data_IF_458407698918
#
_entry.id   IF_458407698918
#
_cell.length_a   1.000
_cell.length_b   1.000
_cell.length_c   1.000
_cell.angle_alpha   90.00
_cell.angle_beta   90.00
_cell.angle_gamma   90.00
#
_symmetry.space_group_name_H-M   'P 1'
#
loop_
_entity.id
_entity.type
_entity.pdbx_description
1 polymer ?
#
# COMPACT_ATOMS: atom_id res chain seq x y z
N UNK A 1 5.12 2.92 17.45
CA UNK A 1 5.08 3.43 15.99
C UNK A 1 3.85 2.75 15.39
N UNK A 2 2.71 3.41 14.96
CA UNK A 2 1.45 3.28 15.00
C UNK A 2 1.28 3.60 13.41
N UNK A 3 1.60 2.24 12.49
CA UNK A 3 1.45 3.00 10.74
C UNK A 3 0.06 3.62 10.23
N UNK A 4 -1.08 3.29 10.54
CA UNK A 4 -2.10 3.06 10.48
C UNK A 4 -3.29 3.47 10.91
N UNK A 5 -3.21 4.38 12.23
CA UNK A 5 -4.22 4.50 13.21
C UNK A 5 -5.23 4.95 12.62
N UNK A 6 -4.99 6.17 12.19
CA UNK A 6 -6.22 7.25 11.79
C UNK A 6 -6.48 6.48 10.53
N UNK A 7 -5.80 5.74 9.62
CA UNK A 7 -6.76 5.04 8.59
C UNK A 7 -7.46 3.80 8.93
N UNK A 8 -7.07 3.00 9.90
CA UNK A 8 -7.88 1.94 10.54
C UNK A 8 -9.54 2.95 10.87
N UNK A 9 -9.22 3.61 11.85
CA UNK A 9 -10.54 4.12 11.97
C UNK A 9 -11.26 4.54 11.14
N UNK A 10 -10.79 5.28 10.06
CA UNK A 10 -11.55 5.85 8.54
C UNK A 10 -11.60 4.52 7.86
N UNK A 11 -11.45 3.68 8.09
CA UNK A 11 -11.50 2.33 6.93
C UNK A 11 -12.58 1.60 7.63
N UNK A 12 -13.00 1.26 9.01
CA UNK A 12 -13.72 0.61 9.75
C UNK A 12 -15.17 1.41 10.61
N UNK A 13 -15.07 2.67 9.93
CA UNK A 13 -16.45 3.70 10.24
C UNK A 13 -17.57 3.15 9.34
N UNK A 14 -17.73 2.21 9.07
CA UNK A 14 -19.17 1.22 8.69
C UNK A 14 -19.66 0.75 9.62
N UNK A 15 -20.85 0.55 10.18
CA UNK A 15 -21.52 -0.38 11.32
C UNK A 15 -21.71 -1.66 10.98
N UNK A 16 -21.25 -2.35 9.69
CA UNK A 16 -20.66 -4.01 10.22
C UNK A 16 -19.00 -4.22 10.26
N UNK A 17 -18.45 -3.25 9.79
CA UNK A 17 -16.87 -3.38 9.91
C UNK A 17 -16.97 -3.05 11.15
N UNK A 18 -17.23 -1.81 12.07
CA UNK A 18 -16.71 -1.33 13.39
C UNK A 18 -16.79 -2.38 14.27
N UNK A 19 -17.43 -3.69 14.44
CA UNK A 19 -17.93 -4.57 15.27
C UNK A 19 -16.30 -5.61 15.33
N UNK A 20 -15.27 -5.00 14.18
CA UNK A 20 -14.44 -5.81 14.36
C UNK A 20 -12.97 -4.51 14.57
N UNK A 21 -13.25 -3.32 14.53
CA UNK A 21 -12.41 -2.55 14.51
C UNK A 21 -11.29 -2.51 15.46
N UNK A 22 -11.78 -2.56 16.74
CA UNK A 22 -10.78 -2.44 17.86
C UNK A 22 -10.20 -3.52 17.83
N UNK A 23 -10.40 -4.69 17.60
CA UNK A 23 -9.84 -5.65 17.80
C UNK A 23 -8.56 -6.24 16.36
N UNK A 24 -9.12 -5.43 15.23
CA UNK A 24 -8.29 -5.58 14.08
C UNK A 24 -7.09 -4.68 14.48
N UNK A 25 -6.82 -3.35 15.05
CA UNK A 25 -6.37 -2.18 15.84
C UNK A 25 -5.20 -2.62 16.70
N UNK A 26 -5.80 -3.94 18.11
CA UNK A 26 -4.77 -4.12 18.78
C UNK A 26 -4.32 -5.28 17.92
N UNK A 27 -4.67 -6.29 17.27
CA UNK A 27 -3.34 -7.25 16.63
C UNK A 27 -2.16 -6.52 15.68
N UNK A 28 -3.02 -5.53 14.98
CA UNK A 28 -2.52 -4.72 13.83
C UNK A 28 -1.30 -3.99 14.92
N UNK A 29 -1.53 -2.91 16.01
CA UNK A 29 -0.52 -2.81 16.83
C UNK A 29 0.52 -3.55 17.60
N UNK A 30 0.14 -4.93 18.36
CA UNK A 30 1.18 -5.75 18.67
C UNK A 30 1.85 -6.23 17.74
N UNK A 31 1.50 -6.74 16.46
CA UNK A 31 2.27 -6.66 15.06
C UNK A 31 3.46 -5.64 15.01
N UNK A 32 3.25 -4.72 15.46
CA UNK A 32 3.98 -4.20 14.79
C UNK A 32 5.10 -3.77 16.34
N UNK A 33 5.23 -4.09 17.30
CA UNK A 33 6.06 -4.04 19.01
C UNK A 33 7.23 -5.00 18.53
N UNK A 34 7.52 -6.08 17.38
CA UNK A 34 8.39 -7.20 17.67
C UNK A 34 9.68 -6.40 17.64
N UNK A 35 10.89 -6.81 17.76
CA UNK A 35 12.03 -6.74 17.85
C UNK A 35 12.64 -6.89 16.41
N UNK A 36 12.39 -5.61 15.54
CA UNK A 36 12.98 -5.70 14.16
C UNK A 36 14.16 -4.89 13.87
N UNK A 37 15.53 -4.95 13.71
CA UNK A 37 16.53 -4.41 13.13
C UNK A 37 16.27 -3.19 12.22
N UNK A 38 15.64 -3.47 11.13
CA UNK A 38 15.26 -2.36 10.37
C UNK A 38 14.10 -2.06 10.44
N UNK A 39 13.39 -1.70 11.44
CA UNK A 39 12.17 -0.99 11.81
C UNK A 39 12.88 0.32 11.88
N UNK A 40 13.74 0.94 12.81
CA UNK A 40 14.42 2.41 12.60
C UNK A 40 14.69 2.88 11.16
N UNK A 41 15.17 1.68 10.05
CA UNK A 41 15.19 2.68 8.86
C UNK A 41 13.64 2.45 8.13
N UNK A 42 12.97 1.83 8.24
CA UNK A 42 12.07 1.75 7.50
C UNK A 42 10.41 2.82 7.96
N UNK A 43 10.70 3.78 9.46
CA UNK A 43 10.24 4.13 10.00
C UNK A 43 10.27 5.63 9.84
N UNK A 44 11.60 5.89 9.68
CA UNK A 44 12.62 7.38 9.11
C UNK A 44 12.10 7.75 7.83
N UNK A 45 12.37 6.38 6.65
CA UNK A 45 11.79 6.33 5.15
C UNK A 45 9.97 6.75 5.34
N UNK A 46 9.48 6.29 6.33
CA UNK A 46 8.15 6.90 6.15
C UNK A 46 8.20 8.50 6.47
N UNK A 47 8.73 8.26 7.64
CA UNK A 47 8.36 10.34 8.17
C UNK A 47 9.09 11.01 7.13
N UNK A 48 10.00 10.93 6.48
CA UNK A 48 10.48 11.60 5.58
C UNK A 48 9.73 11.73 4.42
N UNK A 49 8.78 10.23 3.71
CA UNK A 49 7.98 10.21 2.82
C UNK A 49 6.73 11.08 3.14
N UNK A 50 6.14 11.15 4.12
CA UNK A 50 5.37 12.27 4.53
C UNK A 50 5.17 13.26 4.66
N UNK A 51 6.24 13.72 4.92
CA UNK A 51 6.97 15.53 4.76
C UNK A 51 6.43 15.84 3.39
N UNK A 52 6.79 14.80 2.44
CA UNK A 52 6.84 15.18 1.24
C UNK A 52 4.78 15.91 0.78
N UNK A 53 4.66 16.53 -0.08
CA UNK A 53 2.98 16.82 -0.70
C UNK A 53 2.86 15.84 -1.06
N UNK A 54 1.11 15.73 -1.06
CA UNK A 54 0.29 13.96 -1.51
C UNK A 54 0.44 14.34 -3.17
N UNK A 55 0.85 13.50 -3.88
CA UNK A 55 0.50 13.05 -5.30
C UNK A 55 -0.54 13.22 -5.85
N UNK A 56 -0.79 13.25 -6.78
CA UNK A 56 -2.43 12.24 -8.22
C UNK A 56 -2.10 11.35 -8.53
N UNK A 57 -2.53 10.32 -7.88
CA UNK A 57 -2.84 8.64 -8.41
C UNK A 57 -3.47 8.60 -9.79
N UNK A 58 -3.18 8.08 -10.28
CA UNK A 58 -3.81 7.27 -11.38
C UNK A 58 -3.07 6.36 -11.89
N UNK A 59 -4.11 5.17 -12.76
CA UNK A 59 -3.29 4.38 -13.47
C UNK A 59 -2.80 4.42 -14.64
N UNK A 60 -1.37 4.55 -15.37
CA UNK A 60 -0.77 4.47 -16.69
C UNK A 60 -0.42 3.39 -16.49
N UNK A 61 -1.11 2.48 -17.45
CA UNK A 61 -0.58 1.34 -17.54
C UNK A 61 1.14 0.92 -17.98
N UNK A 62 1.17 -0.23 -17.53
CA UNK A 62 1.34 -1.05 -16.62
C UNK A 62 1.22 -0.47 -14.88
N UNK A 63 1.78 0.79 -14.64
CA UNK A 63 1.91 1.33 -13.51
C UNK A 63 0.72 1.78 -12.56
N UNK A 64 0.81 1.60 -11.57
CA UNK A 64 0.02 2.93 -10.11
C UNK A 64 0.89 3.82 -10.55
N UNK A 65 0.64 4.93 -10.94
CA UNK A 65 1.16 6.30 -11.13
C UNK A 65 0.96 7.18 -10.26
N UNK A 66 1.72 7.92 -9.22
CA UNK A 66 2.05 8.70 -8.48
C UNK A 66 2.77 10.21 -9.02
N UNK A 67 1.50 11.15 -9.64
CA UNK A 67 2.62 12.53 -10.02
C UNK A 67 2.59 13.76 -9.26
N UNK A 68 3.62 14.39 -8.77
CA UNK A 68 3.68 15.51 -7.62
C UNK A 68 4.19 16.08 -9.11
N UNK A 69 4.40 17.79 -9.04
CA UNK A 69 5.16 18.38 -9.41
C UNK A 69 6.45 18.99 -8.89
N UNK A 70 6.32 19.44 -7.78
CA UNK A 70 7.45 20.04 -6.94
C UNK A 70 7.92 18.97 -5.68
N UNK A 71 7.99 17.62 -6.15
CA UNK A 71 8.67 17.00 -5.21
C UNK A 71 10.29 16.66 -5.33
N UNK A 72 11.19 16.56 -4.61
CA UNK A 72 12.56 16.62 -4.58
C UNK A 72 13.15 14.75 -5.01
N UNK A 73 12.56 14.40 -6.06
CA UNK A 73 12.96 12.60 -6.69
C UNK A 73 13.92 12.45 -5.94
N UNK A 74 15.89 13.13 -5.80
CA UNK A 74 16.28 12.13 -5.28
C UNK A 74 15.84 12.05 -4.02
N UNK A 75 15.63 13.23 -3.08
CA UNK A 75 15.51 12.81 -1.48
C UNK A 75 14.47 11.23 -1.48
N UNK A 76 13.04 11.63 -2.05
CA UNK A 76 12.42 10.67 -2.61
C UNK A 76 12.66 9.43 -2.67
N UNK A 77 13.25 9.10 -3.55
CA UNK A 77 14.65 8.28 -4.29
C UNK A 77 15.10 6.94 -3.33
N UNK A 78 15.64 7.76 -2.29
CA UNK A 78 16.88 7.97 -1.49
C UNK A 78 15.92 6.77 -0.37
N UNK A 79 14.45 7.58 -0.08
CA UNK A 79 13.89 6.84 1.08
C UNK A 79 12.79 5.62 0.32
N UNK A 80 12.57 5.68 -1.00
CA UNK A 80 12.30 4.39 -0.99
C UNK A 80 13.15 3.03 -0.87
N UNK A 81 14.30 3.72 -1.42
CA UNK A 81 15.82 2.42 -1.55
C UNK A 81 15.38 1.74 -0.33
N UNK A 82 15.41 2.55 0.77
CA UNK A 82 15.30 2.33 2.08
C UNK A 82 13.99 0.83 2.51
N UNK A 83 13.48 0.82 1.19
CA UNK A 83 12.24 -0.04 1.22
C UNK A 83 12.84 -0.98 0.56
N UNK A 84 13.72 -1.39 -0.15
CA UNK A 84 13.78 -2.68 -1.02
C UNK A 84 14.17 -3.82 -0.42
N UNK A 85 13.31 -5.40 -0.62
CA UNK A 85 13.09 -5.32 -1.83
C UNK A 85 11.49 -4.89 -2.11
N UNK A 86 11.34 -4.62 -3.16
CA UNK A 86 9.64 -4.76 -4.00
C UNK A 86 9.47 -4.89 -4.65
N UNK A 87 8.89 -6.34 -4.49
CA UNK A 87 8.46 -7.62 -5.07
C UNK A 87 7.03 -7.27 -6.20
N UNK A 88 6.18 -6.69 -5.47
CA UNK A 88 4.96 -6.58 -6.48
C UNK A 88 4.80 -5.05 -6.70
N UNK A 89 4.65 -5.02 -8.02
CA UNK A 89 4.34 -3.62 -8.24
C UNK A 89 3.90 -4.12 -10.05
N UNK A 90 4.01 -3.23 -11.30
CA UNK A 90 5.48 -1.89 -10.84
C UNK A 90 4.42 -0.91 -10.61
N UNK A 91 5.31 0.21 -9.79
CA UNK A 91 4.73 1.73 -9.36
C UNK A 91 5.57 2.74 -10.16
N UNK A 92 5.11 3.63 -10.17
CA UNK A 92 6.17 4.85 -10.83
C UNK A 92 5.77 6.52 -10.33
N UNK A 93 6.44 6.83 -10.00
CA UNK A 93 6.27 7.80 -8.70
C UNK A 93 7.20 8.79 -9.66
N UNK A 94 6.20 10.08 -9.90
CA UNK A 94 7.30 10.79 -11.55
C UNK A 94 7.80 10.04 -12.34
N UNK A 95 8.71 10.48 -12.86
CA UNK A 95 9.47 9.75 -13.77
C UNK A 95 10.16 8.42 -12.96
N UNK A 96 10.53 8.11 -11.98
CA UNK A 96 11.13 7.40 -10.97
C UNK A 96 9.94 5.84 -11.16
N UNK A 97 10.64 4.66 -11.78
CA UNK A 97 10.07 3.56 -11.72
C UNK A 97 10.64 2.70 -10.68
N UNK A 98 9.52 2.10 -9.91
CA UNK A 98 9.86 1.39 -8.66
C UNK A 98 10.28 -0.12 -9.23
N UNK A 99 11.47 -0.53 -9.74
CA UNK A 99 11.90 -1.68 -10.36
C UNK A 99 11.35 -2.92 -9.05
N UNK A 100 10.15 -3.50 -9.90
CA UNK A 100 9.60 -4.95 -8.97
C UNK A 100 10.05 -6.44 -9.75
N UNK A 101 10.28 -7.51 -8.18
CA UNK A 101 10.60 -8.68 -8.90
C UNK A 101 9.35 -9.06 -9.65
N UNK A 102 8.07 -9.33 -9.63
CA UNK A 102 6.73 -9.16 -10.16
C UNK A 102 6.21 -8.64 -10.99
N UNK A 103 6.15 -8.27 -12.07
CA UNK A 103 5.07 -7.76 -12.92
C UNK A 103 3.61 -8.29 -12.92
N UNK A 104 3.25 -7.60 -11.49
CA UNK A 104 1.31 -7.58 -11.62
C UNK A 104 0.41 -7.07 -12.31
N UNK A 105 0.91 -6.25 -13.02
CA UNK A 105 -0.36 -5.70 -14.33
C UNK A 105 -0.64 -6.59 -15.04
N UNK A 106 0.37 -7.37 -15.17
CA UNK A 106 0.36 -8.74 -16.48
C UNK A 106 -0.32 -9.55 -15.93
N UNK A 107 -0.26 -9.76 -14.66
CA UNK A 107 -1.28 -10.84 -13.72
C UNK A 107 -2.86 -10.19 -13.64
N UNK A 108 -2.75 -9.26 -13.10
CA UNK A 108 -4.43 -8.61 -13.09
C UNK A 108 -4.58 -8.72 -14.32
N UNK A 109 -4.09 -8.23 -15.57
CA UNK A 109 -4.52 -8.49 -16.83
C UNK A 109 -5.57 -9.74 -17.21
N UNK A 110 -4.67 -10.89 -17.05
CA UNK A 110 -5.23 -11.97 -17.01
C UNK A 110 -6.58 -12.38 -16.03
N UNK A 111 -6.37 -11.56 -14.99
CA UNK A 111 -7.67 -12.04 -14.03
C UNK A 111 -8.79 -11.44 -13.59
N UNK A 112 -8.61 -9.86 -14.15
CA UNK A 112 -9.25 -8.81 -14.12
C UNK A 112 -10.92 -9.65 -14.92
N UNK A 113 -10.33 -10.12 -15.90
CA UNK A 113 -11.29 -10.36 -17.05
C UNK A 113 -12.57 -11.69 -16.52
N UNK A 114 -11.98 -12.20 -15.55
CA UNK A 114 -12.68 -13.74 -15.08
C UNK A 114 -13.25 -13.18 -13.97
N UNK A 115 -13.21 -12.58 -13.07
CA UNK A 115 -13.78 -11.93 -11.81
C UNK A 115 -14.89 -10.95 -12.25
N UNK A 116 -15.94 -11.10 -11.44
CA UNK A 116 -17.14 -10.29 -11.01
C UNK A 116 -16.79 -9.21 -10.77
N UNK A 117 -17.89 -8.10 -11.85
CA UNK A 117 -16.95 -6.51 -11.59
C UNK A 117 -16.88 -5.70 -9.86
N UNK A 118 -16.19 -5.29 -9.63
CA UNK A 118 -15.54 -4.74 -8.61
C UNK A 118 -16.22 -3.75 -8.10
N UNK A 119 -17.26 -2.78 -8.85
CA UNK A 119 -17.80 -2.18 -8.64
C UNK A 119 -18.73 -2.39 -7.36
N UNK A 120 -18.60 -0.95 -6.19
CA UNK A 120 -19.25 -0.92 -4.67
C UNK A 120 -19.30 -2.56 -4.53
N UNK A 121 -17.85 -3.88 -4.17
CA UNK A 121 -17.20 -4.57 -3.48
C UNK A 121 -17.11 -4.22 -2.32
N UNK A 122 -16.90 -4.98 -1.55
CA UNK A 122 -15.97 -5.33 -0.04
C UNK A 122 -14.82 -6.51 -0.33
N UNK A 123 -13.74 -6.04 -0.51
CA UNK A 123 -12.39 -6.96 -0.91
C UNK A 123 -11.79 -7.31 -0.18
N UNK A 124 -11.33 -8.55 0.27
CA UNK A 124 -10.20 -9.37 1.38
C UNK A 124 -9.29 -9.66 0.34
N UNK A 125 -7.96 -8.77 0.52
CA UNK A 125 -6.73 -9.25 -0.52
C UNK A 125 -6.19 -10.15 0.32
N UNK A 126 -6.06 -11.52 0.80
CA UNK A 126 -5.20 -12.27 1.54
C UNK A 126 -3.48 -12.67 1.15
N UNK A 127 -2.47 -11.91 2.24
CA UNK A 127 -1.27 -12.11 1.36
C UNK A 127 -1.30 -11.09 0.51
N UNK A 128 -1.41 -9.95 1.11
CA UNK A 128 -1.36 -8.84 0.30
C UNK A 128 -0.16 -8.36 -0.52
N UNK A 129 0.84 -8.96 -0.14
CA UNK A 129 2.48 -7.91 0.13
C UNK A 129 2.58 -6.53 0.14
N UNK A 130 3.21 -5.59 -0.82
CA UNK A 130 2.93 -4.68 -0.62
C UNK A 130 1.74 -3.40 -1.02
N UNK A 131 0.37 -4.74 -1.31
CA UNK A 131 -0.70 -3.97 -1.50
C UNK A 131 -1.03 -3.55 -2.92
N UNK A 132 -0.55 -4.24 -3.98
CA UNK A 132 -0.44 -3.76 -5.27
C UNK A 132 -1.60 -4.18 -5.72
N UNK A 133 -2.30 -5.44 -5.38
CA UNK A 133 -3.67 -6.30 -5.93
C UNK A 133 -4.80 -5.18 -4.94
N UNK A 134 -4.68 -5.22 -3.80
CA UNK A 134 -5.11 -4.25 -3.11
C UNK A 134 -5.81 -3.07 -3.40
N UNK A 135 -4.49 -1.90 -3.96
CA UNK A 135 -4.72 -0.83 -4.67
C UNK A 135 -5.27 -0.76 -6.09
N UNK A 136 -4.94 -2.29 -6.82
CA UNK A 136 -5.60 -2.71 -8.11
C UNK A 136 -7.13 -2.07 -8.43
N UNK A 137 -7.49 -3.01 -6.96
CA UNK A 137 -9.02 -3.56 -6.42
C UNK A 137 -9.64 -2.74 -6.43
N UNK A 138 -9.25 -1.65 -5.75
CA UNK A 138 -9.79 -0.05 -5.00
C UNK A 138 -9.81 1.08 -6.28
N UNK A 139 -8.76 0.73 -7.57
CA UNK A 139 -8.50 2.19 -8.60
C UNK A 139 -9.93 1.30 -9.59
N UNK A 140 -10.74 -0.23 -9.23
CA UNK A 140 -11.46 -0.98 -10.10
C UNK A 140 -13.30 -0.58 -9.72
N UNK A 141 -13.20 0.42 -8.64
CA UNK A 141 -14.46 0.83 -7.94
C UNK A 141 -14.79 -0.17 -6.75
N UNK A 142 -13.92 -0.90 -5.93
CA UNK A 142 -14.21 -1.64 -4.95
C UNK A 142 -14.79 -0.50 -3.66
N UNK A 143 -15.16 -0.58 -3.60
CA UNK A 143 -16.12 0.30 -2.39
C UNK A 143 -15.13 0.24 -1.06
N UNK A 144 -14.62 -0.90 -0.49
CA UNK A 144 -13.72 -1.21 0.02
C UNK A 144 -12.21 -2.30 0.04
N UNK A 145 -11.26 -2.25 0.10
CA UNK A 145 -10.07 -3.17 -0.66
C UNK A 145 -9.12 -3.24 0.48
N UNK A 146 -9.57 -4.33 1.68
CA UNK A 146 -8.85 -4.89 2.91
C UNK A 146 -7.60 -5.52 2.51
N UNK A 147 -6.40 -5.05 2.59
CA UNK A 147 -4.51 -5.98 2.48
C UNK A 147 -4.92 -6.70 3.88
N UNK A 148 -4.15 -8.12 3.84
CA UNK A 148 -3.95 -8.55 5.46
C UNK A 148 -2.19 -9.30 5.09
N UNK A 149 -1.36 -8.79 5.90
CA UNK A 149 -0.22 -9.23 5.29
C UNK A 149 0.86 -9.02 6.72
N UNK A 150 1.19 -10.49 6.97
CA UNK A 150 1.97 -10.37 8.21
C UNK A 150 3.49 -9.71 8.13
N UNK A 151 3.88 -9.72 6.54
CA UNK A 151 5.67 -9.40 6.37
C UNK A 151 5.21 -7.62 6.80
N UNK A 152 6.44 -7.08 8.13
CA UNK A 152 6.77 -5.69 8.34
C UNK A 152 6.77 -5.16 7.13
N UNK A 153 8.15 -5.42 6.36
CA UNK A 153 8.51 -4.76 5.52
C UNK A 153 7.09 -4.28 4.28
N UNK A 154 6.23 -5.41 3.72
CA UNK A 154 5.41 -5.00 2.85
C UNK A 154 4.14 -4.32 3.59
N UNK A 155 4.10 -3.97 5.01
CA UNK A 155 3.34 -2.90 5.39
C UNK A 155 4.31 -1.84 5.04
N UNK A 156 5.47 -1.12 5.57
CA UNK A 156 5.89 0.08 5.58
C UNK A 156 5.69 0.24 3.80
N UNK A 157 6.11 -0.42 3.27
CA UNK A 157 6.08 -0.29 1.39
C UNK A 157 4.77 0.03 1.30
N UNK A 158 3.37 -0.16 2.01
CA UNK A 158 2.46 0.07 1.58
C UNK A 158 2.43 1.24 2.54
N UNK A 159 2.48 1.53 3.26
CA UNK A 159 2.67 3.03 4.16
C UNK A 159 3.13 4.13 3.04
N UNK A 160 3.92 3.48 2.14
CA UNK A 160 4.78 4.68 1.77
C UNK A 160 4.17 5.10 0.25
#
# INVERSE_FOLDING_TARGET
VNLFLDDLSTFFDDSLLNKISKKCLEISNQSYQVNNGNIPKWSQAIDTIDSFPKGKIALKKPYISINHDSIDNESLTAELRKLIPWRKGPFMINDLVLVSEWDGDMKWQRISKHIKPLENKRVLDVGAGNGYFTLRMAMEGAKRALGIEPFLLFNYQFRA
#
